data_IF_473965914360
#
_entry.id   IF_473965914360
#
_cell.length_a   1.000
_cell.length_b   1.000
_cell.length_c   1.000
_cell.angle_alpha   90.00
_cell.angle_beta   90.00
_cell.angle_gamma   90.00
#
_symmetry.space_group_name_H-M   'P 1'
#
loop_
_entity.id
_entity.type
_entity.pdbx_description
1 polymer ?
#
# COMPACT_ATOMS: atom_id res chain seq x y z
N UNK A 1 16.97 29.52 -22.92
CA UNK A 1 15.71 29.12 -21.99
C UNK A 1 15.60 27.59 -21.33
N UNK A 2 16.31 27.65 -19.90
CA UNK A 2 16.41 26.67 -19.36
C UNK A 2 15.76 25.19 -19.50
N UNK A 3 16.59 24.72 -19.96
CA UNK A 3 16.44 22.76 -19.93
C UNK A 3 16.96 22.39 -18.80
N UNK A 4 15.66 22.64 -17.85
CA UNK A 4 15.67 21.32 -16.57
C UNK A 4 15.46 20.18 -16.99
N UNK A 5 16.33 19.45 -17.26
CA UNK A 5 16.43 18.09 -17.88
C UNK A 5 16.44 17.19 -16.09
N UNK A 6 15.70 17.93 -15.00
CA UNK A 6 15.45 16.75 -14.18
C UNK A 6 15.30 15.23 -14.30
N UNK A 7 15.87 14.94 -14.54
CA UNK A 7 16.06 13.13 -14.27
C UNK A 7 14.87 12.84 -13.91
N UNK A 8 13.55 12.81 -14.79
CA UNK A 8 11.91 12.58 -14.08
C UNK A 8 12.02 10.77 -13.17
N UNK A 9 12.31 10.32 -12.30
CA UNK A 9 12.44 9.18 -11.53
C UNK A 9 11.02 7.92 -12.64
N UNK A 10 11.32 6.88 -12.99
CA UNK A 10 10.05 6.13 -13.61
C UNK A 10 9.13 6.21 -12.68
N UNK A 11 7.71 6.80 -12.83
CA UNK A 11 6.69 6.41 -11.71
C UNK A 11 6.12 5.19 -11.89
N UNK A 12 6.23 4.48 -10.83
CA UNK A 12 4.72 3.35 -10.79
C UNK A 12 3.67 3.79 -9.83
N UNK A 13 2.80 3.13 -10.78
CA UNK A 13 1.10 2.92 -10.10
C UNK A 13 0.87 1.50 -9.66
N UNK A 14 0.72 1.19 -8.36
CA UNK A 14 0.46 -0.13 -7.93
C UNK A 14 -1.31 0.36 -7.52
N UNK A 15 -2.09 -0.23 -8.31
CA UNK A 15 -3.41 -1.07 -8.18
C UNK A 15 -3.28 -1.97 -6.90
N UNK A 16 -4.61 -1.37 -6.21
CA UNK A 16 -4.41 -2.53 -5.21
C UNK A 16 -3.44 -2.36 -3.65
N UNK A 17 -4.03 -1.90 -2.59
CA UNK A 17 -3.48 -1.93 -0.83
C UNK A 17 -3.82 -3.56 -0.26
N UNK A 18 -3.41 -4.56 -1.27
CA UNK A 18 -4.25 -6.05 -0.61
C UNK A 18 -2.68 -6.04 -0.38
N UNK A 19 -2.25 -7.89 -0.23
CA UNK A 19 -0.68 -8.37 0.20
C UNK A 19 0.40 -7.71 -0.78
N UNK A 20 -0.42 -8.24 -2.39
CA UNK A 20 0.76 -8.07 -3.46
C UNK A 20 1.38 -6.63 -3.59
N UNK A 21 0.01 -5.73 -3.42
CA UNK A 21 0.66 -4.32 -3.63
C UNK A 21 0.99 -3.42 -2.59
N UNK A 22 0.86 -4.00 -1.19
CA UNK A 22 1.97 -3.48 -0.61
C UNK A 22 3.25 -4.02 -0.70
N UNK A 23 3.41 -5.41 -0.55
CA UNK A 23 4.29 -6.31 -1.06
C UNK A 23 5.78 -5.35 -2.17
N UNK A 24 5.00 -4.95 -3.28
CA UNK A 24 5.06 -4.36 -4.24
C UNK A 24 6.30 -3.00 -3.37
N UNK A 25 4.72 -2.08 -2.86
CA UNK A 25 5.40 -0.66 -2.25
C UNK A 25 6.78 -1.12 -1.11
N UNK A 26 6.85 -2.13 -0.44
CA UNK A 26 8.07 -2.38 0.44
C UNK A 26 9.24 -2.83 -0.66
N UNK A 27 8.88 -3.40 -1.22
CA UNK A 27 9.96 -3.73 -2.57
C UNK A 27 10.85 -2.61 -3.11
N UNK A 28 9.58 -1.58 -3.33
CA UNK A 28 10.05 -0.38 -4.08
C UNK A 28 10.95 0.54 -3.29
N UNK A 29 10.82 0.37 -2.15
CA UNK A 29 10.83 1.71 -1.15
C UNK A 29 12.41 1.98 -1.43
N UNK A 30 13.32 1.42 -2.26
CA UNK A 30 14.65 1.86 -2.05
C UNK A 30 15.21 2.49 -3.86
N UNK A 31 14.17 1.82 -4.65
CA UNK A 31 14.35 2.03 -6.25
C UNK A 31 14.55 3.44 -6.44
N UNK A 32 15.30 4.09 -7.40
CA UNK A 32 15.24 5.17 -8.01
C UNK A 32 13.73 5.20 -8.82
N UNK A 33 12.71 5.37 -8.12
CA UNK A 33 11.54 5.36 -8.92
C UNK A 33 10.42 6.39 -7.57
N UNK A 34 9.25 7.16 -8.14
CA UNK A 34 8.52 7.87 -7.59
C UNK A 34 7.10 6.50 -7.72
N UNK A 35 7.14 5.92 -6.31
CA UNK A 35 5.51 5.08 -6.31
C UNK A 35 4.91 5.92 -5.93
N UNK A 36 3.83 5.70 -6.56
CA UNK A 36 2.11 5.60 -6.57
C UNK A 36 0.89 4.41 -5.67
N UNK A 37 0.59 4.37 -4.93
CA UNK A 37 -0.72 3.17 -4.39
C UNK A 37 -1.65 3.51 -4.17
N UNK A 38 -2.72 3.25 -4.84
CA UNK A 38 -4.32 3.63 -5.38
C UNK A 38 -4.80 1.86 -4.74
N UNK A 39 -6.08 2.69 -3.98
CA UNK A 39 -6.77 1.58 -3.60
C UNK A 39 -8.19 2.13 -3.14
N UNK A 40 -9.44 1.71 -3.73
CA UNK A 40 -10.40 1.96 -3.45
C UNK A 40 -10.60 2.02 -1.67
N UNK A 41 -10.50 1.37 -1.30
CA UNK A 41 -10.39 1.86 0.55
C UNK A 41 -9.16 2.04 0.95
N UNK A 42 -8.86 2.68 2.54
CA UNK A 42 -7.89 3.60 2.87
C UNK A 42 -7.32 2.63 3.83
N UNK A 43 -7.91 1.15 3.63
CA UNK A 43 -6.95 0.35 4.82
C UNK A 43 -6.60 -1.05 3.65
N UNK A 44 -5.78 -1.47 4.91
CA UNK A 44 -5.46 -3.44 3.78
C UNK A 44 -6.50 -3.98 5.25
N UNK A 45 -6.90 -4.98 4.41
CA UNK A 45 -7.87 -6.28 4.88
C UNK A 45 -6.98 -7.45 5.08
N UNK A 46 -6.72 -8.06 6.24
CA UNK A 46 -6.18 -9.60 6.41
C UNK A 46 -7.35 -10.51 6.14
N UNK A 47 -7.33 -10.49 5.11
CA UNK A 47 -8.78 -11.34 4.25
C UNK A 47 -8.94 -12.85 4.86
N UNK A 48 -7.84 -13.41 4.78
CA UNK A 48 -7.50 -14.81 5.60
C UNK A 48 -8.37 -15.19 6.74
N UNK A 49 -8.60 -14.57 7.92
CA UNK A 49 -9.39 -13.99 9.53
C UNK A 49 -10.59 -13.18 8.64
N UNK A 50 -11.55 -13.14 7.28
CA UNK A 50 -12.61 -12.33 7.27
C UNK A 50 -13.54 -13.51 8.03
N UNK A 51 -13.23 -14.62 7.65
CA UNK A 51 -14.46 -16.05 8.18
C UNK A 51 -14.54 -15.45 9.97
N UNK A 52 -13.36 -15.24 10.87
CA UNK A 52 -13.41 -14.86 11.77
C UNK A 52 -14.72 -13.70 12.47
N UNK A 53 -14.67 -12.56 11.92
CA UNK A 53 -15.17 -11.28 11.89
C UNK A 53 -16.78 -11.85 11.34
N UNK A 54 -16.78 -12.74 9.97
CA UNK A 54 -18.37 -13.47 9.77
C UNK A 54 -19.25 -14.01 11.29
N UNK A 55 -18.05 -15.06 11.82
CA UNK A 55 -18.85 -15.63 12.59
C UNK A 55 -18.70 -14.40 13.81
N UNK A 56 -18.43 -13.64 14.23
CA UNK A 56 -18.36 -13.03 15.78
C UNK A 56 -17.17 -13.36 16.37
N UNK A 57 -16.36 -13.80 15.74
CA UNK A 57 -14.83 -13.79 16.42
C UNK A 57 -13.92 -12.96 17.06
N UNK A 58 -14.55 -11.86 15.39
CA UNK A 58 -13.14 -11.14 15.68
C UNK A 58 -14.00 -9.52 15.40
N UNK A 59 -13.79 -8.36 15.72
CA UNK A 59 -14.27 -6.86 15.43
C UNK A 59 -13.36 -6.80 13.72
N UNK A 60 -14.17 -6.05 13.04
CA UNK A 60 -13.45 -5.91 11.41
C UNK A 60 -12.35 -5.04 11.95
N UNK A 61 -12.43 -4.04 13.12
CA UNK A 61 -10.65 -3.43 13.12
C UNK A 61 -9.64 -4.23 13.64
N UNK A 62 -10.02 -5.35 13.78
CA UNK A 62 -8.67 -6.12 13.88
C UNK A 62 -8.35 -6.84 12.73
N UNK A 63 -8.74 -7.01 11.55
CA UNK A 63 -8.42 -7.37 10.62
C UNK A 63 -8.12 -6.06 9.47
N UNK A 64 -8.32 -4.92 9.84
CA UNK A 64 -8.45 -4.06 8.74
C UNK A 64 -7.21 -2.42 9.14
N UNK A 65 -6.19 -2.53 8.55
CA UNK A 65 -4.95 -1.48 8.97
C UNK A 65 -5.01 -0.94 8.26
N UNK A 66 -5.23 0.29 8.85
CA UNK A 66 -4.98 1.96 7.54
C UNK A 66 -3.36 1.84 6.51
N UNK A 67 -3.65 1.93 5.89
CA UNK A 67 -2.72 1.70 4.40
C UNK A 67 -1.17 2.44 5.17
N UNK A 68 -2.02 3.96 5.66
CA UNK A 68 -0.79 4.93 5.84
C UNK A 68 0.29 4.92 6.75
N UNK A 69 -0.43 3.75 7.71
CA UNK A 69 0.73 3.45 9.18
C UNK A 69 1.41 2.45 8.68
N UNK A 70 1.06 1.78 7.82
CA UNK A 70 1.69 0.33 7.12
C UNK A 70 3.27 1.07 6.43
N UNK A 71 2.78 2.04 5.40
CA UNK A 71 3.62 2.74 4.77
C UNK A 71 4.62 3.43 5.50
N UNK A 72 3.79 4.18 6.51
CA UNK A 72 4.96 5.09 7.63
C UNK A 72 5.96 4.14 8.33
N UNK A 73 5.56 2.72 8.51
CA UNK A 73 7.05 1.90 8.86
C UNK A 73 8.24 1.75 8.14
N UNK A 74 8.16 1.97 6.92
CA UNK A 74 8.87 1.68 5.64
C UNK A 74 9.63 2.75 5.52
N UNK A 75 9.34 3.92 6.08
CA UNK A 75 10.19 5.24 6.12
C UNK A 75 11.49 5.49 6.70
#
# INVERSE_FOLDING_TARGET
MNNNTTSKRPRVVIIGAGFGGLEVARSLRNAPVDVLLLDRNNYHGFWPLLYQVATAGLEPQQIAQPVRAVIRRWR
#
